data_IF_996015305215
#
_entry.id   IF_996015305215
#
_cell.length_a   1.000
_cell.length_b   1.000
_cell.length_c   1.000
_cell.angle_alpha   90.00
_cell.angle_beta   90.00
_cell.angle_gamma   90.00
#
_symmetry.space_group_name_H-M   'P 1'
#
loop_
_entity.id
_entity.type
_entity.pdbx_description
1 polymer ?
#
# COMPACT_ATOMS: atom_id res chain seq x y z
N UNK A 1 -25.49 -18.03 -8.58
CA UNK A 1 -25.48 -16.60 -8.14
C UNK A 1 -23.91 -15.63 -7.30
N UNK A 2 -24.25 -17.22 -5.90
CA UNK A 2 -23.03 -16.75 -4.74
C UNK A 2 -21.72 -17.27 -5.69
N UNK A 3 -21.76 -17.86 -6.85
CA UNK A 3 -20.15 -17.63 -7.22
C UNK A 3 -19.77 -16.43 -8.25
N UNK A 4 -20.39 -15.93 -8.48
CA UNK A 4 -19.90 -14.65 -9.14
C UNK A 4 -19.41 -13.42 -7.94
N UNK A 5 -20.30 -13.33 -7.26
CA UNK A 5 -19.53 -12.59 -5.74
C UNK A 5 -18.07 -13.45 -5.18
N UNK A 6 -18.33 -14.89 -5.51
CA UNK A 6 -16.71 -15.19 -4.65
C UNK A 6 -15.45 -14.48 -6.08
N UNK A 7 -15.88 -14.74 -7.32
CA UNK A 7 -14.87 -13.99 -8.20
C UNK A 7 -14.54 -12.88 -8.26
N UNK A 8 -15.88 -12.08 -8.06
CA UNK A 8 -15.82 -10.54 -7.90
C UNK A 8 -14.82 -9.79 -6.61
N UNK A 9 -14.78 -11.01 -5.62
CA UNK A 9 -13.87 -10.63 -4.80
C UNK A 9 -12.12 -11.18 -4.55
N UNK A 10 -12.13 -11.47 -5.38
CA UNK A 10 -10.70 -12.19 -5.39
C UNK A 10 -10.18 -10.82 -6.46
N UNK A 11 -10.96 -10.45 -7.87
CA UNK A 11 -10.94 -9.56 -8.39
C UNK A 11 -10.48 -8.08 -7.65
N UNK A 12 -11.25 -7.91 -7.13
CA UNK A 12 -11.00 -6.83 -6.62
C UNK A 12 -9.69 -6.27 -5.90
N UNK A 13 -9.15 -7.76 -4.94
CA UNK A 13 -7.68 -7.67 -4.45
C UNK A 13 -6.35 -7.00 -5.53
N UNK A 14 -6.65 -7.91 -6.37
CA UNK A 14 -6.07 -7.29 -7.35
C UNK A 14 -6.27 -5.59 -8.26
N UNK A 15 -7.10 -5.62 -8.44
CA UNK A 15 -7.65 -4.09 -8.78
C UNK A 15 -6.75 -3.38 -7.72
N UNK A 16 -6.71 -3.35 -6.24
CA UNK A 16 -6.35 -3.03 -5.07
C UNK A 16 -4.78 -2.85 -5.62
N UNK A 17 -4.07 -4.06 -5.92
CA UNK A 17 -2.62 -3.95 -6.07
C UNK A 17 -2.39 -3.33 -7.69
N UNK A 18 -3.09 -3.27 -8.26
CA UNK A 18 -2.67 -2.23 -9.66
C UNK A 18 -2.59 -1.07 -9.56
N UNK A 19 -3.71 -0.70 -8.19
CA UNK A 19 -4.19 0.79 -8.00
C UNK A 19 -3.01 1.33 -7.33
N UNK A 20 -2.81 0.74 -6.52
CA UNK A 20 -1.20 0.85 -5.78
C UNK A 20 0.07 1.04 -6.70
N UNK A 21 0.33 0.35 -7.57
CA UNK A 21 1.17 0.24 -8.38
C UNK A 21 0.76 1.12 -9.49
N UNK A 22 -0.40 1.81 -10.08
CA UNK A 22 -0.37 3.04 -10.78
C UNK A 22 -0.06 4.16 -9.80
N UNK A 23 -0.48 3.99 -8.81
CA UNK A 23 -0.69 5.26 -7.68
C UNK A 23 1.59 5.29 -7.75
N UNK A 24 2.29 4.41 -7.67
CA UNK A 24 3.37 4.42 -7.12
C UNK A 24 4.09 4.94 -8.92
N UNK A 25 3.45 4.57 -9.76
CA UNK A 25 4.63 4.78 -11.21
C UNK A 25 3.44 6.25 -11.37
N UNK A 26 2.60 6.52 -10.99
CA UNK A 26 1.93 8.34 -11.06
C UNK A 26 2.79 9.13 -10.44
N UNK A 27 2.81 8.86 -9.75
CA UNK A 27 3.58 9.52 -8.51
C UNK A 27 5.45 9.62 -8.94
N UNK A 28 5.76 8.62 -9.29
CA UNK A 28 6.95 8.68 -9.57
C UNK A 28 7.37 9.40 -11.14
N UNK A 29 6.29 9.54 -11.86
CA UNK A 29 6.47 9.91 -13.18
C UNK A 29 7.03 11.92 -13.19
N UNK A 30 6.38 12.02 -11.79
CA UNK A 30 6.28 13.80 -12.14
C UNK A 30 6.77 14.34 -11.53
N UNK A 31 7.41 15.19 -11.99
CA UNK A 31 8.39 16.69 -11.80
C UNK A 31 7.90 16.62 -10.41
N UNK A 32 8.86 17.40 -9.66
CA UNK A 32 8.84 17.87 -8.32
C UNK A 32 8.10 19.37 -7.97
N UNK A 33 8.07 20.41 -8.83
CA UNK A 33 7.17 21.40 -9.04
C UNK A 33 5.93 21.14 -9.42
N UNK A 34 5.01 19.96 -9.71
CA UNK A 34 3.91 19.55 -9.36
C UNK A 34 3.73 18.38 -8.26
N UNK A 35 4.30 18.18 -7.22
CA UNK A 35 4.42 17.41 -6.19
C UNK A 35 4.25 18.81 -5.32
N UNK A 36 5.16 19.73 -5.37
CA UNK A 36 4.89 20.34 -5.36
C UNK A 36 4.10 21.41 -3.71
N UNK A 37 3.67 21.37 -2.65
CA UNK A 37 2.55 21.15 -1.75
C UNK A 37 2.77 22.23 -0.90
N UNK A 38 4.13 22.99 -1.21
CA UNK A 38 4.34 24.28 -0.16
C UNK A 38 3.31 25.41 -0.47
N UNK A 39 3.15 25.61 -1.59
CA UNK A 39 2.14 27.10 -1.60
C UNK A 39 0.71 26.21 -0.53
N UNK A 40 -0.01 25.10 -0.86
CA UNK A 40 -1.08 24.84 -0.88
C UNK A 40 -0.36 24.53 1.40
N UNK A 41 0.38 24.41 1.54
CA UNK A 41 0.44 24.45 2.99
C UNK A 41 0.85 25.43 4.05
N UNK A 42 1.43 26.46 2.90
CA UNK A 42 1.46 28.08 3.65
C UNK A 42 0.20 28.56 3.46
N UNK A 43 -0.75 28.15 2.45
CA UNK A 43 -2.16 28.77 2.64
C UNK A 43 -2.87 27.98 4.11
N UNK A 44 -2.63 26.96 4.48
CA UNK A 44 -2.95 26.51 6.14
C UNK A 44 -2.15 27.26 6.89
N UNK A 45 -1.97 28.30 7.70
CA UNK A 45 -1.77 29.01 8.64
C UNK A 45 -1.39 28.18 9.92
N UNK A 46 -2.95 27.63 10.23
CA UNK A 46 -2.72 26.96 11.66
C UNK A 46 -2.44 25.56 11.89
N UNK A 47 -2.08 24.71 10.29
CA UNK A 47 -1.46 23.82 10.45
C UNK A 47 0.22 24.14 10.63
N UNK A 48 0.84 24.89 10.07
CA UNK A 48 2.03 25.63 10.17
C UNK A 48 2.52 26.05 11.52
N UNK A 49 1.27 26.13 12.19
CA UNK A 49 1.45 27.15 13.49
C UNK A 49 1.35 26.03 14.44
N UNK A 50 0.58 25.29 14.70
CA UNK A 50 0.82 24.01 15.40
C UNK A 50 2.00 22.96 14.93
N UNK A 51 3.15 23.17 13.82
CA UNK A 51 3.87 22.55 13.56
C UNK A 51 5.34 23.44 14.01
N UNK A 52 5.16 24.52 14.01
CA UNK A 52 6.25 25.28 14.89
C UNK A 52 6.18 25.26 16.51
N UNK A 53 5.18 24.69 17.11
CA UNK A 53 4.45 24.58 18.82
C UNK A 53 5.36 23.42 19.19
N UNK A 54 5.11 22.05 18.11
CA UNK A 54 6.26 21.33 18.37
C UNK A 54 7.56 21.36 18.79
N UNK A 55 8.01 20.43 19.64
CA UNK A 55 9.60 20.67 20.17
C UNK A 55 10.16 20.85 18.53
N UNK A 56 11.56 21.44 19.23
CA UNK A 56 12.31 21.87 18.07
C UNK A 56 13.62 20.72 17.43
N UNK A 57 12.62 20.36 16.25
CA UNK A 57 13.42 18.99 15.66
C UNK A 57 14.19 19.66 14.38
N UNK A 58 15.56 19.83 14.25
CA UNK A 58 15.84 19.76 13.39
C UNK A 58 17.07 18.55 12.83
N UNK A 59 16.73 18.00 11.55
CA UNK A 59 17.99 17.64 10.53
C UNK A 59 18.35 18.06 9.62
N UNK A 60 19.74 17.56 9.12
CA UNK A 60 20.17 17.58 7.88
C UNK A 60 19.50 16.41 7.09
N UNK A 61 19.02 17.03 6.03
CA UNK A 61 18.68 15.62 4.68
C UNK A 61 18.83 16.43 3.24
N UNK A 62 19.79 15.15 2.74
CA UNK A 62 20.17 15.61 1.18
C UNK A 62 20.84 16.98 1.36
N UNK A 63 21.64 17.51 2.03
CA UNK A 63 22.67 19.15 2.20
C UNK A 63 21.41 20.02 2.51
N UNK A 64 20.40 19.91 2.79
CA UNK A 64 19.05 20.75 3.56
C UNK A 64 18.88 20.60 5.00
N UNK A 65 19.25 21.95 5.24
CA UNK A 65 18.82 21.65 7.09
C UNK A 65 17.55 21.89 7.11
N UNK A 66 16.46 20.71 7.35
CA UNK A 66 15.10 20.75 7.76
C UNK A 66 15.03 20.86 9.18
N UNK A 67 14.20 22.49 9.02
CA UNK A 67 14.28 22.54 10.54
C UNK A 67 12.58 23.25 10.79
N UNK A 68 11.87 22.57 11.55
CA UNK A 68 10.75 22.83 12.16
C UNK A 68 9.89 24.20 12.55
N UNK A 69 10.55 25.14 13.08
CA UNK A 69 10.90 26.19 13.41
C UNK A 69 11.43 27.09 12.16
N UNK A 70 12.56 26.96 11.38
CA UNK A 70 12.61 28.21 10.35
C UNK A 70 12.00 27.60 9.41
N UNK A 71 11.91 26.45 8.71
CA UNK A 71 10.78 25.71 7.62
C UNK A 71 9.93 24.95 7.73
N UNK A 72 9.25 25.15 8.97
CA UNK A 72 7.79 24.47 8.75
C UNK A 72 7.37 23.91 7.68
N UNK A 73 7.01 24.29 6.87
CA UNK A 73 6.23 24.11 5.29
C UNK A 73 7.31 22.96 4.72
N UNK A 74 8.39 23.02 4.37
CA UNK A 74 9.61 22.25 3.77
C UNK A 74 9.14 20.96 4.84
N UNK A 75 9.56 20.73 6.19
CA UNK A 75 9.19 19.60 7.26
C UNK A 75 8.00 18.59 7.01
N UNK A 76 6.63 19.66 6.78
CA UNK A 76 5.38 18.92 6.86
C UNK A 76 5.27 18.12 5.17
N UNK A 77 6.35 18.95 4.31
CA UNK A 77 6.39 18.13 2.94
C UNK A 77 7.04 17.38 2.91
N UNK A 78 8.34 17.18 3.34
CA UNK A 78 9.09 15.93 3.28
C UNK A 78 8.39 14.99 4.37
N UNK A 79 7.77 14.90 5.24
CA UNK A 79 6.64 13.76 6.26
C UNK A 79 5.58 13.63 5.57
N UNK A 80 4.86 13.91 4.72
CA UNK A 80 3.70 14.07 3.30
C UNK A 80 4.66 13.29 2.60
N UNK A 81 5.73 13.24 1.98
CA UNK A 81 6.26 12.89 0.92
C UNK A 81 6.77 11.29 1.59
N UNK A 82 7.56 11.33 1.99
CA UNK A 82 7.98 9.99 3.06
C UNK A 82 6.58 8.94 3.70
N UNK A 83 5.94 9.70 3.90
CA UNK A 83 4.60 9.01 4.45
C UNK A 83 3.90 8.60 3.77
N UNK A 84 3.51 8.88 2.54
CA UNK A 84 2.86 8.37 1.33
C UNK A 84 3.27 7.28 0.77
N UNK A 85 4.31 7.61 1.29
CA UNK A 85 5.46 6.22 0.05
C UNK A 85 5.38 5.30 1.20
N UNK A 86 5.53 5.26 2.86
CA UNK A 86 5.56 4.24 3.50
C UNK A 86 4.11 3.51 3.76
N UNK A 87 2.88 4.45 3.13
CA UNK A 87 1.47 3.97 3.33
C UNK A 87 1.40 3.19 2.30
N UNK A 88 1.75 3.78 0.88
CA UNK A 88 1.57 2.83 -0.50
C UNK A 88 2.04 1.55 -0.26
N UNK A 89 3.47 1.71 -0.05
CA UNK A 89 3.83 0.04 0.34
C UNK A 89 3.70 -0.50 1.35
N UNK A 90 3.21 -0.20 2.19
CA UNK A 90 2.82 -0.92 3.29
C UNK A 90 1.19 -1.64 2.68
N UNK A 91 0.63 -0.97 2.67
CA UNK A 91 -1.06 -1.12 1.61
C UNK A 91 -0.40 -1.89 0.52
N UNK A 92 0.14 -2.07 -0.84
CA UNK A 92 1.06 -3.05 -1.63
C UNK A 92 1.25 -4.14 -0.81
N UNK A 93 2.23 -4.27 0.25
CA UNK A 93 2.62 -5.61 1.08
C UNK A 93 1.25 -6.39 1.81
N UNK A 94 0.31 -5.57 2.05
CA UNK A 94 -0.73 -6.33 2.67
C UNK A 94 -2.09 -6.94 1.93
N UNK A 95 -1.93 -5.76 0.75
CA UNK A 95 -2.66 -6.56 0.07
C UNK A 95 -2.52 -7.49 -1.39
N UNK A 96 -1.12 -7.74 -1.75
CA UNK A 96 -0.33 -8.51 -2.10
C UNK A 96 -0.26 -10.25 -0.96
N UNK A 97 -0.10 -9.70 0.07
CA UNK A 97 -0.30 -10.81 0.90
C UNK A 97 -1.36 -11.27 0.92
N UNK A 98 -2.47 -10.64 1.49
CA UNK A 98 -3.78 -11.12 0.90
C UNK A 98 -4.44 -11.86 0.22
N UNK A 99 -2.95 -11.41 -1.00
CA UNK A 99 -3.61 -12.51 -2.49
C UNK A 99 -3.19 -13.82 -2.50
N UNK A 100 -1.99 -13.57 -1.98
CA UNK A 100 -1.08 -15.06 -1.70
C UNK A 100 -1.55 -15.80 -0.99
N UNK A 101 -2.00 -14.83 -0.41
CA UNK A 101 -2.74 -16.59 1.27
C UNK A 101 -3.80 -17.46 0.51
N UNK A 102 -4.59 -16.79 -0.16
CA UNK A 102 -5.75 -17.31 -0.96
C UNK A 102 -5.50 -17.96 -1.65
N UNK A 103 -4.18 -17.82 -3.03
CA UNK A 103 -3.76 -18.77 -3.76
C UNK A 103 -3.25 -20.15 -3.31
N UNK A 104 -2.33 -19.90 -2.02
CA UNK A 104 -2.18 -20.83 -1.11
C UNK A 104 -2.94 -21.71 -0.82
N UNK A 105 -4.07 -21.22 0.01
CA UNK A 105 -5.53 -21.92 0.62
C UNK A 105 -6.29 -22.95 -0.84
N UNK A 106 -6.18 -22.67 -1.93
CA UNK A 106 -7.14 -23.24 -2.94
C UNK A 106 -5.90 -24.15 -3.71
N UNK A 107 -4.57 -24.24 -3.25
CA UNK A 107 -3.71 -25.88 -4.16
C UNK A 107 -3.68 -26.06 -2.69
N UNK A 108 -3.87 -25.80 -1.53
CA UNK A 108 -4.41 -27.08 -0.33
C UNK A 108 -5.36 -27.85 -0.51
N UNK A 109 -6.40 -27.29 -0.73
CA UNK A 109 -7.96 -27.69 -1.29
C UNK A 109 -7.90 -28.59 -2.20
N UNK A 110 -7.29 -28.28 -3.07
CA UNK A 110 -7.34 -29.18 -4.49
C UNK A 110 -6.16 -30.28 -4.15
N UNK A 111 -4.92 -30.26 -3.63
CA UNK A 111 -4.39 -31.42 -3.59
C UNK A 111 -5.09 -32.37 -2.25
N UNK A 112 -5.91 -31.85 -1.32
CA UNK A 112 -7.02 -32.73 -0.50
C UNK A 112 -7.77 -33.51 -1.21
N UNK A 113 -8.29 -32.58 -2.12
CA UNK A 113 -9.51 -33.57 -2.89
C UNK A 113 -8.61 -34.51 -4.01
N UNK A 114 -7.96 -34.24 -4.39
CA UNK A 114 -7.05 -34.96 -5.63
C UNK A 114 -6.90 -36.30 -4.85
N UNK A 115 -6.48 -36.43 -3.34
CA UNK A 115 -5.75 -37.40 -2.64
C UNK A 115 -7.04 -38.26 -2.24
N UNK A 116 -8.17 -37.77 -2.27
CA UNK A 116 -10.05 -38.78 -1.52
C UNK A 116 -10.10 -39.15 -3.27
N UNK A 117 -9.69 -38.65 -4.29
CA UNK A 117 -10.30 -39.45 -5.49
C UNK A 117 -9.33 -40.80 -5.58
N UNK A 118 -8.53 -40.07 -5.78
CA UNK A 118 -7.28 -41.43 -6.04
C UNK A 118 -7.60 -42.52 -4.76
N UNK A 119 -8.09 -42.17 -3.27
CA UNK A 119 -8.85 -43.28 -2.70
C UNK A 119 -9.80 -43.72 -2.89
N UNK A 120 -11.02 -42.86 -3.54
CA UNK A 120 -12.26 -43.77 -4.10
C UNK A 120 -11.94 -44.62 -4.99
N UNK A 121 -11.14 -44.27 -6.02
CA UNK A 121 -11.24 -45.11 -7.33
C UNK A 121 -10.12 -46.47 -6.66
N UNK A 122 -9.08 -45.97 -5.54
CA UNK A 122 -8.79 -47.00 -5.10
C UNK A 122 -9.20 -48.62 -4.14
N UNK A 123 -10.83 -47.68 -3.73
CA UNK A 123 -11.70 -48.68 -3.29
C UNK A 123 -12.86 -48.99 -3.91
N UNK A 124 -12.57 -48.77 -5.39
CA UNK A 124 -14.23 -49.03 -6.37
C UNK A 124 -13.13 -50.41 -7.46
N UNK A 125 -11.68 -50.79 -6.83
CA UNK A 125 -11.09 -51.93 -7.59
C UNK A 125 -11.53 -53.06 -6.77
N UNK A 126 -12.55 -53.19 -5.21
CA UNK A 126 -12.96 -54.65 -4.99
C UNK A 126 -14.28 -54.25 -5.02
N UNK A 127 -14.90 -55.01 -5.72
CA UNK A 127 -15.93 -55.87 -6.39
C UNK A 127 -16.40 -55.93 -7.73
#
# INVERSE_FOLDING_TARGET
MLLALKVQKQWWRWLLVGACLLAITYFSSQPFAEQDLRPEIGRHAGLVERVRELPPVSFSYSGQLVDNRRAPVDFIQFWLRKGTHVVIYEALGLSLAAALERVNKSSTESLGRHSCELSFLGHLNIC
#
